data_IF_627413096738
#
_entry.id   IF_627413096738
#
_cell.length_a   1.000
_cell.length_b   1.000
_cell.length_c   1.000
_cell.angle_alpha   90.00
_cell.angle_beta   90.00
_cell.angle_gamma   90.00
#
_symmetry.space_group_name_H-M   'P 1'
#
loop_
_entity.id
_entity.type
_entity.pdbx_description
1 polymer ?
#
# COMPACT_ATOMS: atom_id res chain seq x y z
N UNK A 1 -33.03 16.90 -21.74
CA UNK A 1 -31.72 16.12 -22.31
C UNK A 1 -30.85 17.33 -22.44
N UNK A 2 -29.88 17.62 -21.34
CA UNK A 2 -28.94 18.16 -21.92
C UNK A 2 -28.19 17.32 -23.11
N UNK A 3 -27.52 17.25 -23.76
CA UNK A 3 -26.76 16.64 -24.52
C UNK A 3 -25.21 17.03 -24.36
N UNK A 4 -24.61 16.53 -23.61
CA UNK A 4 -23.45 17.28 -23.19
C UNK A 4 -22.46 16.74 -24.48
N UNK A 5 -21.49 17.94 -25.04
CA UNK A 5 -20.57 17.26 -26.28
C UNK A 5 -19.22 16.42 -26.14
N UNK A 6 -19.06 15.98 -26.85
CA UNK A 6 -17.99 15.04 -26.91
C UNK A 6 -16.61 15.76 -27.16
N UNK A 7 -16.85 17.33 -27.29
CA UNK A 7 -15.15 17.80 -27.13
C UNK A 7 -15.36 18.12 -25.52
N UNK A 8 -16.18 17.90 -24.75
CA UNK A 8 -15.77 17.69 -23.69
C UNK A 8 -15.25 16.74 -22.48
N UNK A 9 -14.78 15.91 -22.98
CA UNK A 9 -14.00 14.45 -22.47
C UNK A 9 -12.67 14.03 -23.00
N UNK A 10 -11.66 14.16 -22.31
CA UNK A 10 -10.70 14.08 -22.31
C UNK A 10 -9.80 12.19 -22.85
N UNK A 11 -10.93 11.89 -23.01
CA UNK A 11 -10.27 10.26 -23.43
C UNK A 11 -12.27 9.68 -23.67
N UNK A 12 -11.54 8.25 -24.88
CA UNK A 12 -12.71 7.68 -24.96
C UNK A 12 -13.42 6.75 -23.51
N UNK A 13 -12.39 6.30 -22.77
CA UNK A 13 -13.11 5.87 -21.34
C UNK A 13 -13.86 6.60 -20.41
N UNK A 14 -13.25 8.00 -20.18
CA UNK A 14 -14.61 8.91 -19.90
C UNK A 14 -15.47 9.15 -20.54
N UNK A 15 -15.57 9.23 -22.10
CA UNK A 15 -16.86 9.29 -22.33
C UNK A 15 -17.77 8.00 -22.17
N UNK A 16 -17.04 6.73 -22.55
CA UNK A 16 -17.76 5.61 -22.22
C UNK A 16 -18.30 5.28 -20.80
N UNK A 17 -17.17 5.75 -19.74
CA UNK A 17 -17.98 5.47 -18.28
C UNK A 17 -19.16 6.35 -18.01
N UNK A 18 -18.87 7.44 -18.47
CA UNK A 18 -20.27 8.60 -18.48
C UNK A 18 -21.42 8.61 -19.32
N UNK A 19 -21.57 7.40 -20.55
CA UNK A 19 -22.34 7.05 -20.86
C UNK A 19 -22.81 5.56 -20.10
N UNK A 20 -22.21 5.19 -19.79
CA UNK A 20 -22.75 3.79 -19.36
C UNK A 20 -23.01 3.86 -17.87
N UNK A 21 -23.06 5.07 -17.31
CA UNK A 21 -23.32 5.85 -15.79
C UNK A 21 -22.76 4.79 -14.75
N UNK A 22 -21.12 4.29 -14.72
CA UNK A 22 -20.94 3.41 -14.04
C UNK A 22 -20.23 3.90 -12.83
N UNK A 23 -20.41 3.31 -11.35
CA UNK A 23 -19.95 4.09 -10.25
C UNK A 23 -18.47 4.16 -10.47
N UNK A 24 -17.60 5.24 -9.89
CA UNK A 24 -16.50 5.52 -10.10
C UNK A 24 -15.55 4.75 -8.70
N UNK A 25 -14.92 4.39 -9.13
CA UNK A 25 -13.42 4.09 -8.02
C UNK A 25 -12.10 4.37 -8.17
N UNK A 26 -12.04 5.88 -7.50
CA UNK A 26 -10.99 7.04 -7.20
C UNK A 26 -9.76 6.50 -6.29
N UNK A 27 -8.77 6.10 -7.18
CA UNK A 27 -7.25 5.56 -6.51
C UNK A 27 -6.53 6.87 -6.82
N UNK A 28 -5.53 6.70 -5.69
CA UNK A 28 -4.32 7.49 -5.64
C UNK A 28 -3.70 8.08 -6.86
N UNK A 29 -3.17 7.12 -7.51
CA UNK A 29 -2.33 7.73 -9.07
C UNK A 29 -2.88 6.35 -9.85
N UNK A 30 -2.09 6.52 -11.30
CA UNK A 30 -1.71 5.52 -12.23
C UNK A 30 -1.40 4.21 -12.07
N UNK A 31 -0.81 4.16 -10.85
CA UNK A 31 0.18 2.53 -10.63
C UNK A 31 -0.72 1.78 -10.12
N UNK A 32 -1.71 2.46 -9.22
CA UNK A 32 -3.35 1.67 -8.45
C UNK A 32 -4.10 1.69 -9.59
N UNK A 33 -4.59 2.35 -10.40
CA UNK A 33 -5.93 1.90 -11.41
C UNK A 33 -4.92 0.57 -12.29
N UNK A 34 -3.42 0.47 -12.58
CA UNK A 34 -3.48 -0.26 -13.19
C UNK A 34 -2.69 -1.75 -12.17
N UNK A 35 -2.64 -1.75 -11.28
CA UNK A 35 -3.50 -2.68 -10.61
C UNK A 35 -4.68 -3.17 -10.23
N UNK A 36 -5.56 -2.49 -9.98
CA UNK A 36 -6.98 -2.20 -10.34
C UNK A 36 -7.51 -3.15 -11.21
N UNK A 37 -6.90 -2.75 -12.70
CA UNK A 37 -7.31 -3.04 -13.45
C UNK A 37 -7.32 -4.74 -14.06
N UNK A 38 -5.47 -4.54 -13.36
CA UNK A 38 -5.05 -6.34 -13.70
C UNK A 38 -6.33 -7.49 -12.72
N UNK A 39 -6.51 -7.28 -11.35
CA UNK A 39 -6.82 -7.42 -10.42
C UNK A 39 -8.48 -7.88 -10.02
N UNK A 40 -9.20 -6.91 -10.87
CA UNK A 40 -10.31 -6.57 -10.67
C UNK A 40 -10.96 -6.64 -12.57
N UNK A 41 -10.42 -7.36 -13.21
CA UNK A 41 -10.72 -7.16 -14.73
C UNK A 41 -12.22 -7.12 -15.08
N UNK A 42 -12.91 -8.81 -14.07
CA UNK A 42 -14.32 -9.15 -14.27
C UNK A 42 -15.14 -7.97 -13.78
N UNK A 43 -15.27 -6.57 -12.90
CA UNK A 43 -15.52 -5.52 -12.36
C UNK A 43 -15.50 -4.34 -13.46
N UNK A 44 -15.04 -4.90 -14.50
CA UNK A 44 -14.99 -3.12 -15.47
C UNK A 44 -16.22 -2.97 -16.15
N UNK A 45 -17.20 -4.06 -16.13
CA UNK A 45 -18.76 -3.87 -16.82
C UNK A 45 -19.52 -3.25 -15.36
N UNK A 46 -18.84 -3.30 -14.38
CA UNK A 46 -19.68 -2.38 -13.05
C UNK A 46 -19.25 -1.07 -12.33
N UNK A 47 -17.77 -1.25 -12.41
CA UNK A 47 -17.21 0.01 -11.64
C UNK A 47 -16.22 0.57 -12.90
N UNK A 48 -15.87 1.54 -13.00
CA UNK A 48 -15.12 2.73 -13.46
C UNK A 48 -13.87 2.64 -12.81
N UNK A 49 -12.40 2.34 -12.56
CA UNK A 49 -11.25 2.66 -12.25
C UNK A 49 -10.61 3.52 -12.35
N UNK A 50 -10.70 4.58 -11.82
CA UNK A 50 -9.69 6.42 -12.48
C UNK A 50 -8.79 6.65 -10.89
N UNK A 51 -7.80 7.50 -11.62
CA UNK A 51 -6.51 8.26 -10.46
C UNK A 51 -7.34 9.27 -10.28
N UNK A 52 -7.34 9.92 -9.20
CA UNK A 52 -7.73 11.39 -9.13
C UNK A 52 -7.62 12.59 -9.47
N UNK A 53 -5.85 12.28 -10.11
CA UNK A 53 -5.59 13.49 -10.94
C UNK A 53 -6.28 13.70 -12.43
N UNK A 54 -7.15 12.29 -12.88
CA UNK A 54 -7.95 12.47 -13.88
C UNK A 54 -9.08 12.89 -14.18
N UNK A 55 -9.33 13.69 -12.69
CA UNK A 55 -10.76 14.02 -12.23
C UNK A 55 -10.26 15.53 -11.53
N UNK A 56 -9.13 15.32 -10.33
CA UNK A 56 -9.09 16.61 -9.55
C UNK A 56 -7.99 17.72 -10.33
N UNK A 57 -6.91 17.16 -11.05
CA UNK A 57 -6.16 17.31 -11.88
C UNK A 57 -4.62 17.38 -10.65
N UNK A 58 -5.01 16.70 -9.32
CA UNK A 58 -4.14 16.68 -8.48
C UNK A 58 -3.99 14.90 -7.90
N UNK A 59 -2.81 14.18 -7.36
CA UNK A 59 -2.53 13.49 -6.94
C UNK A 59 -2.66 12.46 -5.52
N UNK A 60 -2.69 11.67 -4.82
CA UNK A 60 -2.66 11.40 -3.50
C UNK A 60 -3.73 11.40 -2.99
N UNK A 61 -3.34 10.45 -1.61
CA UNK A 61 -4.64 10.59 -0.52
C UNK A 61 -5.00 12.14 -0.90
N UNK A 62 -4.98 13.26 -0.48
CA UNK A 62 -5.85 14.23 -0.46
C UNK A 62 -6.47 15.15 -1.14
N UNK A 63 -6.43 14.27 -2.94
CA UNK A 63 -6.88 14.63 -3.96
C UNK A 63 -7.86 13.52 -4.30
N UNK A 64 -7.94 12.03 -3.37
CA UNK A 64 -8.82 11.13 -3.45
C UNK A 64 -10.02 11.47 -3.18
N UNK A 65 -10.00 12.27 -1.76
CA UNK A 65 -11.62 12.78 -1.43
C UNK A 65 -11.90 14.28 -2.34
N UNK A 66 -11.13 14.89 -2.80
CA UNK A 66 -11.88 15.66 -3.69
C UNK A 66 -12.48 15.61 -4.84
N UNK A 67 -11.70 15.03 -5.67
CA UNK A 67 -12.10 13.72 -6.51
C UNK A 67 -13.28 12.61 -6.70
N UNK A 68 -13.58 12.40 -5.37
CA UNK A 68 -14.71 11.65 -4.74
C UNK A 68 -15.84 12.45 -5.20
N UNK A 69 -15.74 13.75 -4.17
CA UNK A 69 -17.02 14.93 -3.86
C UNK A 69 -17.03 15.79 -5.84
N UNK A 70 -16.43 15.79 -6.43
CA UNK A 70 -16.29 16.43 -8.06
C UNK A 70 -17.15 15.03 -8.69
N UNK A 71 -16.60 13.86 -8.22
CA UNK A 71 -17.34 12.98 -9.26
C UNK A 71 -19.07 13.09 -9.15
N UNK A 72 -19.47 13.44 -7.55
CA UNK A 72 -20.67 12.80 -7.21
C UNK A 72 -21.68 14.26 -7.19
N UNK A 73 -20.97 15.34 -7.47
CA UNK A 73 -21.84 16.58 -6.88
C UNK A 73 -21.71 17.27 -8.42
N UNK A 74 -20.27 17.31 -9.08
CA UNK A 74 -20.10 18.32 -10.59
C UNK A 74 -20.78 17.08 -11.87
N UNK A 75 -20.11 16.09 -11.87
CA UNK A 75 -20.50 14.70 -12.78
C UNK A 75 -21.93 14.18 -12.35
N UNK A 76 -22.06 14.07 -11.34
CA UNK A 76 -23.66 13.23 -11.07
C UNK A 76 -23.41 11.53 -10.91
N UNK A 77 -22.02 11.64 -10.88
CA UNK A 77 -21.48 9.99 -11.01
C UNK A 77 -21.23 9.57 -9.94
N UNK A 78 -21.62 8.48 -9.34
CA UNK A 78 -21.66 7.99 -7.85
C UNK A 78 -19.91 7.31 -8.15
N UNK A 79 -19.24 7.76 -6.75
CA UNK A 79 -17.92 7.33 -6.76
C UNK A 79 -17.63 6.90 -5.10
N UNK A 80 -16.72 5.87 -5.29
CA UNK A 80 -15.83 5.72 -3.97
C UNK A 80 -14.33 6.05 -3.80
N UNK A 81 -13.62 6.46 -2.92
CA UNK A 81 -12.44 6.13 -2.69
C UNK A 81 -11.51 5.31 -2.00
N UNK A 82 -10.44 5.19 -2.53
CA UNK A 82 -9.49 4.03 -1.84
C UNK A 82 -8.32 4.46 -2.02
N UNK A 83 -7.66 5.00 -0.21
CA UNK A 83 -6.21 5.65 0.21
C UNK A 83 -5.50 4.36 0.60
N UNK A 84 -3.96 4.81 0.51
CA UNK A 84 -3.09 4.03 0.97
C UNK A 84 -3.16 4.54 2.85
N UNK A 85 -2.90 3.61 3.56
CA UNK A 85 -2.73 3.95 4.98
C UNK A 85 -1.65 4.94 5.41
N UNK A 86 -0.64 5.00 4.64
CA UNK A 86 0.03 6.15 4.62
C UNK A 86 -0.11 7.59 4.94
N UNK A 87 -1.56 7.60 5.08
CA UNK A 87 -1.83 8.95 4.56
C UNK A 87 -1.71 9.18 6.48
N UNK A 88 -2.24 8.27 7.23
CA UNK A 88 -2.17 8.61 8.70
C UNK A 88 -0.42 8.91 9.06
N UNK A 89 0.31 8.47 8.25
CA UNK A 89 1.77 8.81 8.32
C UNK A 89 2.45 10.13 8.67
N UNK A 90 2.08 10.97 7.02
CA UNK A 90 2.05 12.07 6.58
C UNK A 90 1.21 13.30 7.80
N UNK A 91 -0.01 12.70 8.01
CA UNK A 91 -0.65 13.17 9.68
C UNK A 91 0.24 13.33 10.78
N UNK A 92 0.66 12.49 10.97
CA UNK A 92 1.55 11.94 12.29
C UNK A 92 0.64 11.23 12.90
N UNK A 93 -0.57 10.66 12.70
CA UNK A 93 -1.82 10.34 13.20
C UNK A 93 -1.04 8.81 13.84
N UNK A 94 0.17 8.54 14.49
CA UNK A 94 1.15 7.58 14.65
C UNK A 94 0.12 6.58 15.67
N UNK A 95 -0.97 6.77 17.01
CA UNK A 95 -1.65 5.50 16.90
C UNK A 95 -2.42 4.89 16.40
N UNK A 96 -3.44 5.41 15.58
CA UNK A 96 -3.85 5.00 14.29
C UNK A 96 -3.03 4.19 13.34
N UNK A 97 -2.19 4.94 12.87
CA UNK A 97 -1.57 4.12 11.89
C UNK A 97 -0.89 2.78 12.26
N UNK A 98 -0.34 2.92 13.89
CA UNK A 98 -0.22 1.79 14.50
C UNK A 98 -1.12 0.41 15.14
N UNK A 99 -2.50 1.12 14.82
CA UNK A 99 -3.87 0.35 16.33
C UNK A 99 -3.73 -0.81 15.59
N UNK A 100 -3.50 -1.87 16.30
CA UNK A 100 -3.72 -3.42 16.43
C UNK A 100 -5.62 -3.29 15.93
N UNK A 101 -6.26 -2.22 16.07
CA UNK A 101 -7.76 -2.61 15.50
C UNK A 101 -7.40 -1.51 13.97
N UNK A 102 -8.03 -2.91 13.38
CA UNK A 102 -8.05 -2.43 12.29
C UNK A 102 -8.81 -1.20 11.48
N UNK A 103 -10.41 -1.93 12.07
CA UNK A 103 -11.71 -0.85 12.31
C UNK A 103 -11.23 0.63 12.36
N UNK A 104 -10.33 0.93 13.40
CA UNK A 104 -9.90 2.09 13.59
C UNK A 104 -9.51 2.69 12.67
N UNK A 105 -8.54 2.27 12.04
CA UNK A 105 -7.57 2.70 10.69
C UNK A 105 -8.32 2.96 8.74
N UNK A 106 -9.11 1.67 8.91
CA UNK A 106 -9.27 1.46 7.38
C UNK A 106 -10.92 2.58 7.88
N UNK A 107 -11.34 3.08 9.42
CA UNK A 107 -12.73 4.09 9.03
C UNK A 107 -12.37 5.70 8.88
N UNK A 108 -10.98 6.17 9.39
CA UNK A 108 -10.30 6.76 9.33
C UNK A 108 -10.32 8.05 8.51
N UNK A 109 -10.51 8.25 7.66
CA UNK A 109 -10.99 9.16 6.40
C UNK A 109 -12.50 9.59 6.70
N UNK A 110 -13.20 8.80 6.62
CA UNK A 110 -15.12 8.73 6.91
C UNK A 110 -15.41 8.96 5.15
N UNK A 111 -16.97 9.51 5.58
CA UNK A 111 -17.16 9.19 4.19
C UNK A 111 -17.14 8.24 3.02
N UNK A 112 -17.18 8.88 1.83
CA UNK A 112 -16.99 8.14 0.57
C UNK A 112 -15.57 7.28 0.11
N UNK A 113 -14.91 7.55 1.37
CA UNK A 113 -13.18 7.05 1.22
C UNK A 113 -12.81 6.48 2.13
N UNK A 114 -12.35 4.78 1.85
CA UNK A 114 -11.79 4.15 2.39
C UNK A 114 -10.27 4.15 3.09
N UNK A 115 -9.68 3.79 3.79
CA UNK A 115 -8.53 3.64 4.03
C UNK A 115 -7.98 2.12 4.15
N UNK A 116 -7.29 1.40 3.03
CA UNK A 116 -6.90 0.14 2.81
C UNK A 116 -5.99 -0.25 4.21
N UNK A 117 -6.28 -1.30 4.79
CA UNK A 117 -5.93 -1.82 5.77
C UNK A 117 -4.52 -2.22 5.97
N UNK A 118 -3.50 -2.14 4.66
CA UNK A 118 -2.05 -2.44 4.47
C UNK A 118 -1.51 -1.09 4.17
N UNK A 119 0.05 -1.30 4.73
CA UNK A 119 0.45 0.05 4.75
C UNK A 119 0.31 1.06 3.20
N UNK A 120 0.29 0.10 1.90
CA UNK A 120 0.62 1.06 0.56
C UNK A 120 0.20 -0.61 0.14
N UNK A 121 -1.11 0.26 -1.53
CA UNK A 121 -1.52 -0.88 -2.13
C UNK A 121 -0.63 -1.76 -2.46
N UNK A 122 0.78 -1.50 -2.90
CA UNK A 122 1.77 -2.28 -3.36
C UNK A 122 1.82 -3.48 -2.35
N UNK A 123 1.28 -3.77 -1.07
CA UNK A 123 1.69 -4.65 -0.17
C UNK A 123 1.05 -5.73 0.06
N UNK A 124 0.10 -5.90 -1.12
CA UNK A 124 -1.07 -6.50 -1.45
C UNK A 124 0.00 -7.39 -2.63
N UNK A 125 0.96 -6.89 -3.02
CA UNK A 125 1.76 -7.88 -3.67
C UNK A 125 2.76 -9.03 -3.08
N UNK A 126 2.52 -8.50 -1.83
CA UNK A 126 3.76 -9.41 -1.12
C UNK A 126 3.27 -10.37 -0.63
N UNK A 127 2.23 -11.77 -1.18
CA UNK A 127 1.90 -13.00 -0.71
C UNK A 127 2.41 -14.29 -0.13
N UNK A 128 2.30 -14.69 0.87
CA UNK A 128 3.10 -15.68 1.44
C UNK A 128 3.55 -16.56 0.09
N UNK A 129 2.88 -17.26 -0.77
CA UNK A 129 3.01 -18.34 -1.40
C UNK A 129 3.44 -17.76 -2.95
N UNK A 130 3.99 -16.47 -3.16
CA UNK A 130 4.22 -16.07 -3.94
C UNK A 130 5.59 -16.03 -3.88
N UNK A 131 6.13 -15.69 -2.56
CA UNK A 131 7.76 -15.37 -2.05
C UNK A 131 8.98 -16.12 -2.81
N UNK A 132 8.34 -17.69 -2.83
CA UNK A 132 9.41 -18.92 -3.47
C UNK A 132 9.38 -18.59 -4.86
N UNK A 133 7.94 -18.32 -5.64
CA UNK A 133 8.51 -17.75 -7.35
C UNK A 133 9.03 -16.56 -7.28
N UNK A 134 8.75 -15.72 -6.72
CA UNK A 134 9.27 -14.62 -7.05
C UNK A 134 10.40 -14.22 -6.86
N UNK A 135 11.57 -15.10 -6.08
CA UNK A 135 12.77 -15.68 -6.09
C UNK A 135 13.23 -16.47 -7.33
N UNK A 136 12.49 -17.22 -7.54
CA UNK A 136 12.54 -18.04 -8.99
C UNK A 136 12.60 -17.28 -9.82
N UNK A 137 11.55 -16.27 -10.21
CA UNK A 137 11.79 -15.90 -11.48
C UNK A 137 12.90 -14.79 -11.33
N UNK A 138 12.87 -13.65 -10.39
CA UNK A 138 13.85 -12.72 -10.45
C UNK A 138 15.42 -12.52 -10.04
N UNK A 139 15.90 -14.07 -9.64
CA UNK A 139 17.21 -13.83 -8.97
C UNK A 139 17.86 -13.51 -10.09
N UNK A 140 18.73 -12.71 -9.89
CA UNK A 140 20.57 -12.25 -10.55
C UNK A 140 20.79 -13.78 -11.18
N UNK A 141 21.65 -14.10 -12.32
CA UNK A 141 21.99 -14.98 -12.46
C UNK A 141 23.18 -15.52 -11.45
N UNK A 142 23.15 -16.62 -10.88
CA UNK A 142 22.39 -17.86 -11.54
C UNK A 142 21.22 -17.86 -10.79
N UNK A 143 20.29 -18.42 -11.16
CA UNK A 143 18.82 -18.79 -10.86
C UNK A 143 19.21 -19.38 -9.51
N UNK A 144 17.61 -19.43 -8.88
CA UNK A 144 17.83 -19.82 -7.03
C UNK A 144 17.63 -21.14 -7.38
N UNK A 145 18.56 -21.75 -6.00
CA UNK A 145 18.76 -22.84 -6.20
C UNK A 145 17.14 -23.40 -4.95
N UNK A 146 16.84 -24.19 -5.10
CA UNK A 146 15.19 -24.98 -4.06
C UNK A 146 15.72 -24.43 -3.00
N UNK A 147 16.88 -24.47 -1.86
CA UNK A 147 17.36 -24.29 -0.82
C UNK A 147 16.36 -22.74 -0.55
N UNK A 148 16.85 -21.86 -1.69
CA UNK A 148 16.43 -20.21 -1.95
C UNK A 148 14.93 -19.76 -2.06
N UNK A 149 14.42 -20.57 -2.75
CA UNK A 149 13.00 -20.65 -3.14
C UNK A 149 12.07 -21.21 -1.82
N UNK A 150 12.40 -22.31 -0.98
CA UNK A 150 11.86 -22.56 0.16
C UNK A 150 12.42 -21.74 1.56
N UNK A 151 13.15 -21.07 1.15
CA UNK A 151 13.46 -19.98 2.59
C UNK A 151 12.75 -18.55 2.42
N UNK A 152 12.72 -18.38 1.10
CA UNK A 152 12.54 -16.84 0.78
C UNK A 152 11.51 -16.14 1.52
N UNK A 153 10.31 -16.96 2.12
CA UNK A 153 9.44 -16.15 2.95
C UNK A 153 9.62 -16.23 4.22
N UNK A 154 10.48 -16.83 5.21
CA UNK A 154 11.07 -16.73 5.89
C UNK A 154 11.98 -15.45 5.97
N UNK A 155 12.76 -15.36 4.63
CA UNK A 155 13.93 -14.10 4.66
C UNK A 155 13.30 -13.09 4.63
N UNK A 156 12.10 -12.63 3.71
CA UNK A 156 11.55 -11.64 3.29
C UNK A 156 10.96 -11.02 4.99
N UNK A 157 10.21 -12.08 5.76
CA UNK A 157 9.70 -11.99 7.26
C UNK A 157 10.86 -11.43 8.07
N UNK A 158 12.23 -11.88 7.88
CA UNK A 158 13.38 -11.38 8.85
C UNK A 158 13.69 -9.88 8.44
N UNK A 159 13.21 -9.61 7.13
CA UNK A 159 13.51 -8.29 6.65
C UNK A 159 12.26 -7.13 7.31
N UNK A 160 11.61 -7.84 7.06
CA UNK A 160 9.76 -7.17 8.09
C UNK A 160 10.23 -6.60 9.48
N UNK A 161 10.81 -7.41 9.91
CA UNK A 161 10.92 -7.55 11.88
C UNK A 161 11.95 -6.12 11.58
N UNK A 162 13.27 -6.42 10.78
CA UNK A 162 14.01 -5.30 10.89
C UNK A 162 13.81 -4.10 10.50
N UNK A 163 12.81 -4.17 9.48
CA UNK A 163 12.22 -2.64 8.60
C UNK A 163 11.51 -2.05 10.37
N UNK A 164 10.65 -3.02 10.84
CA UNK A 164 9.65 -3.14 12.22
C UNK A 164 10.65 -2.50 13.03
N UNK A 165 11.45 -2.43 13.41
CA UNK A 165 13.09 -1.76 14.06
C UNK A 165 13.15 -0.17 13.76
N UNK A 166 13.06 0.10 12.60
CA UNK A 166 13.49 0.92 12.17
C UNK A 166 12.27 2.17 12.28
N UNK A 167 11.01 1.65 11.89
CA UNK A 167 9.65 2.81 12.14
C UNK A 167 10.05 3.61 12.98
N UNK A 168 10.06 3.69 14.42
CA UNK A 168 10.62 5.01 15.14
C UNK A 168 11.87 5.66 14.60
N UNK A 169 12.43 5.54 13.89
CA UNK A 169 13.93 6.61 13.61
C UNK A 169 12.89 6.81 12.60
N UNK A 170 12.05 6.48 11.34
CA UNK A 170 11.38 7.27 10.01
C UNK A 170 10.41 8.03 10.90
N UNK A 171 9.49 7.59 11.46
CA UNK A 171 8.47 8.77 12.26
C UNK A 171 9.10 10.28 12.88
N UNK A 172 10.59 9.99 14.05
CA UNK A 172 11.11 10.72 14.09
C UNK A 172 11.86 11.33 13.22
N UNK A 173 12.24 11.10 12.27
CA UNK A 173 12.91 12.17 11.00
C UNK A 173 11.46 13.36 10.23
N UNK A 174 10.55 12.42 10.18
CA UNK A 174 9.36 12.98 9.85
C UNK A 174 8.64 13.60 10.58
N UNK A 175 8.75 13.81 12.13
CA UNK A 175 8.44 14.45 12.90
C UNK A 175 9.20 16.36 12.78
N UNK A 176 10.39 15.85 12.23
CA UNK A 176 10.98 16.77 12.35
C UNK A 176 10.95 17.98 10.90
N UNK A 177 10.42 17.07 9.69
CA UNK A 177 10.24 17.80 8.41
C UNK A 177 11.29 16.98 7.58
N UNK A 178 12.00 15.69 7.81
CA UNK A 178 13.14 15.22 7.34
C UNK A 178 12.80 14.97 6.24
N UNK A 179 13.89 14.61 4.95
CA UNK A 179 13.69 13.76 4.33
C UNK A 179 14.23 12.01 4.42
N UNK A 180 13.64 11.00 4.44
CA UNK A 180 14.16 9.85 4.69
C UNK A 180 14.83 9.43 3.19
N UNK A 181 15.47 9.50 2.60
CA UNK A 181 15.29 8.43 1.13
C UNK A 181 15.09 6.75 1.47
N UNK A 182 14.02 6.21 0.59
CA UNK A 182 13.77 4.80 0.45
C UNK A 182 14.70 3.65 0.76
N UNK A 183 15.85 4.28 -0.03
CA UNK A 183 17.22 3.12 0.98
C UNK A 183 17.88 3.56 2.04
N UNK A 184 17.78 4.30 2.29
CA UNK A 184 18.29 5.06 4.24
C UNK A 184 18.98 3.58 4.69
N UNK A 185 18.01 2.68 4.50
CA UNK A 185 18.39 1.40 5.62
C UNK A 185 19.02 -0.03 4.96
N UNK A 186 18.95 0.39 3.18
CA UNK A 186 18.64 -0.66 2.17
C UNK A 186 19.76 -1.88 2.52
N UNK A 187 20.91 -1.55 2.91
CA UNK A 187 22.29 -2.31 2.69
C UNK A 187 22.22 -2.70 4.47
N UNK A 188 22.08 -2.10 5.51
CA UNK A 188 22.18 -2.18 6.89
C UNK A 188 21.24 -4.23 7.09
N UNK A 189 22.22 -5.20 7.43
CA UNK A 189 21.92 -6.06 7.68
C UNK A 189 21.01 -6.33 9.16
N UNK A 190 20.01 -7.52 8.19
CA UNK A 190 18.66 -7.15 9.08
C UNK A 190 19.08 -7.57 11.17
N UNK A 191 20.21 -8.72 11.46
CA UNK A 191 20.48 -8.49 12.21
C UNK A 191 21.18 -7.54 13.16
N UNK A 192 21.73 -6.22 12.47
CA UNK A 192 22.29 -5.13 12.83
C UNK A 192 21.30 -3.61 12.47
N UNK A 193 20.27 -3.93 12.45
CA UNK A 193 19.13 -2.85 12.86
C UNK A 193 19.02 -2.20 13.79
N UNK A 194 18.92 -3.46 14.57
CA UNK A 194 18.85 -2.67 16.64
C UNK A 194 19.82 -1.65 16.72
N UNK A 195 20.57 -2.46 17.14
CA UNK A 195 22.14 -1.69 17.41
C UNK A 195 22.42 -0.15 16.80
N UNK A 196 22.14 -0.17 15.14
CA UNK A 196 22.24 0.91 13.97
C UNK A 196 21.22 1.70 14.14
N UNK A 197 20.11 1.72 14.72
CA UNK A 197 18.89 2.43 15.28
C UNK A 197 19.11 2.94 16.51
N UNK A 198 19.71 2.16 17.51
CA UNK A 198 20.11 2.57 18.69
C UNK A 198 21.24 3.78 18.41
N UNK A 199 22.40 3.57 17.80
CA UNK A 199 23.50 4.59 17.26
C UNK A 199 22.56 6.09 17.36
N UNK A 200 21.70 6.23 16.22
CA UNK A 200 21.29 6.93 15.61
C UNK A 200 19.95 7.87 16.89
N UNK A 201 19.26 7.29 17.38
CA UNK A 201 18.43 7.56 18.50
C UNK A 201 18.41 7.98 20.15
N UNK A 202 19.71 7.47 20.55
CA UNK A 202 20.37 8.24 21.34
C UNK A 202 20.50 9.73 21.34
N UNK A 203 21.02 10.11 19.72
CA UNK A 203 21.52 11.43 19.68
C UNK A 203 20.12 12.36 20.13
N UNK A 204 18.73 12.13 19.76
CA UNK A 204 17.54 12.04 19.23
C UNK A 204 17.37 13.12 20.58
N UNK A 205 16.86 14.89 20.49
CA UNK A 205 16.16 15.72 21.13
C UNK A 205 14.33 16.05 20.62
N UNK A 206 13.84 16.64 21.74
CA UNK A 206 12.91 18.10 21.60
C UNK A 206 12.03 16.40 20.75
N UNK A 207 11.06 17.05 19.54
CA UNK A 207 9.96 16.84 18.99
C UNK A 207 10.47 15.48 18.13
N UNK A 208 11.83 15.07 17.60
CA UNK A 208 12.13 13.67 17.11
C UNK A 208 11.72 13.06 18.69
N UNK A 209 12.45 12.86 19.41
CA UNK A 209 12.51 11.87 20.95
C UNK A 209 10.99 11.90 21.04
N UNK A 210 9.68 12.40 21.03
CA UNK A 210 8.53 12.60 21.70
C UNK A 210 8.16 11.61 20.53
N UNK A 211 8.26 12.28 18.76
CA UNK A 211 7.79 11.14 18.42
C UNK A 211 8.45 9.69 18.25
N UNK A 212 9.67 9.65 18.38
CA UNK A 212 10.29 8.01 18.38
C UNK A 212 9.79 7.56 19.80
N UNK A 213 9.30 8.14 21.12
CA UNK A 213 9.56 7.47 22.07
C UNK A 213 7.36 7.08 22.34
N UNK A 214 6.96 7.11 21.26
CA UNK A 214 5.38 7.30 21.50
C UNK A 214 5.41 5.93 19.85
N UNK A 215 6.34 5.89 19.00
CA UNK A 215 6.08 4.81 18.02
C UNK A 215 6.99 3.83 18.53
N UNK A 216 7.64 3.93 19.12
CA UNK A 216 9.12 2.85 19.71
C UNK A 216 7.71 1.88 20.88
N UNK A 217 7.08 2.38 21.29
CA UNK A 217 5.64 1.81 22.14
C UNK A 217 4.79 0.98 21.58
N UNK A 218 4.72 1.74 20.64
CA UNK A 218 3.51 1.60 19.16
C UNK A 218 4.22 -0.04 18.86
N UNK A 219 5.34 0.33 18.48
CA UNK A 219 6.07 -1.17 17.69
C UNK A 219 6.48 -2.26 18.55
N UNK A 220 6.55 -2.20 19.82
CA UNK A 220 7.08 -3.00 20.94
C UNK A 220 5.84 -3.96 21.06
N UNK A 221 4.12 -3.22 20.54
CA UNK A 221 3.16 -3.55 21.22
C UNK A 221 2.88 -4.67 19.73
N UNK A 222 3.07 -3.95 18.56
CA UNK A 222 3.04 -4.90 17.15
C UNK A 222 3.86 -6.07 17.48
N UNK A 223 4.89 -6.06 17.58
CA UNK A 223 6.23 -7.38 17.71
C UNK A 223 5.65 -8.25 18.69
N UNK A 224 5.02 -7.91 19.76
CA UNK A 224 4.16 -8.81 21.11
C UNK A 224 3.31 -9.04 19.98
N UNK A 225 2.19 -8.93 19.85
CA UNK A 225 0.98 -9.34 19.20
C UNK A 225 1.34 -9.82 17.85
N UNK A 226 2.66 -9.87 17.13
CA UNK A 226 3.28 -10.34 15.39
C UNK A 226 2.79 -12.37 15.47
N UNK A 227 2.24 -12.33 14.90
CA UNK A 227 1.69 -14.32 15.24
C UNK A 227 3.66 -14.52 14.95
N UNK A 228 3.82 -16.13 15.02
CA UNK A 228 4.34 -16.88 14.81
C UNK A 228 5.01 -17.38 13.40
N UNK A 229 3.76 -18.18 13.03
CA UNK A 229 3.79 -18.40 12.07
C UNK A 229 4.34 -17.51 10.58
N UNK A 230 4.90 -18.10 9.75
CA UNK A 230 5.37 -16.90 9.13
C UNK A 230 4.96 -16.52 7.59
N UNK A 231 3.53 -17.37 7.44
CA UNK A 231 2.85 -17.01 6.24
C UNK A 231 2.14 -15.50 7.19
N UNK A 232 1.40 -15.73 8.74
CA UNK A 232 0.75 -14.97 8.88
C UNK A 232 1.58 -13.94 9.47
N UNK A 233 2.37 -13.98 10.06
CA UNK A 233 3.42 -12.73 10.44
C UNK A 233 3.62 -11.90 9.14
N UNK A 234 3.84 -12.61 8.20
CA UNK A 234 3.93 -11.36 6.75
C UNK A 234 2.81 -11.04 6.60
N UNK A 235 1.61 -11.26 6.47
CA UNK A 235 0.29 -10.78 5.85
C UNK A 235 -0.05 -9.85 7.63
N UNK A 236 0.57 -9.96 8.55
CA UNK A 236 0.41 -8.94 9.65
C UNK A 236 1.05 -8.06 9.74
N UNK A 237 2.35 -7.94 9.28
CA UNK A 237 3.74 -6.86 10.02
C UNK A 237 3.36 -5.99 8.12
N UNK A 238 2.70 -6.59 7.21
CA UNK A 238 2.69 -5.37 5.86
C UNK A 238 1.93 -4.44 6.31
N UNK A 239 0.85 -4.26 7.74
CA UNK A 239 0.08 -3.31 7.95
C UNK A 239 0.70 -2.48 8.50
N UNK A 240 2.19 -2.20 8.71
CA UNK A 240 2.96 -1.43 9.71
C UNK A 240 3.86 -0.88 9.13
N UNK A 241 4.57 -1.16 7.95
CA UNK A 241 5.76 -1.65 7.50
C UNK A 241 5.64 -0.75 5.77
N UNK A 242 6.39 0.67 5.54
CA UNK A 242 6.51 1.24 4.42
C UNK A 242 7.02 0.07 3.39
N UNK A 243 6.19 -0.07 2.84
CA UNK A 243 6.26 -0.74 1.44
C UNK A 243 7.62 -0.59 0.52
N UNK A 244 7.55 0.02 -0.13
CA UNK A 244 8.25 0.49 -0.28
C UNK A 244 9.75 0.27 -0.20
N UNK A 245 10.06 0.76 0.96
CA UNK A 245 11.46 0.79 1.66
C UNK A 245 10.98 -1.21 1.84
N UNK A 246 10.48 -1.45 2.26
CA UNK A 246 10.47 -3.28 2.06
C UNK A 246 11.30 -3.84 1.10
N UNK A 247 10.76 -3.65 -0.37
CA UNK A 247 11.09 -3.65 -1.15
C UNK A 247 12.45 -3.59 -2.07
N UNK A 248 12.93 -2.80 -1.76
CA UNK A 248 14.34 -2.15 -1.54
C UNK A 248 14.94 -2.82 -1.10
N UNK A 249 14.91 -3.42 0.30
CA UNK A 249 15.46 -4.47 1.07
C UNK A 249 15.16 -5.61 0.45
N UNK A 250 14.21 -5.95 0.47
CA UNK A 250 13.96 -7.56 0.06
C UNK A 250 14.66 -7.45 -1.18
N UNK A 251 14.74 -6.61 -2.52
CA UNK A 251 15.15 -6.98 -3.52
C UNK A 251 16.82 -6.75 -3.62
N UNK A 252 17.44 -5.93 -2.73
CA UNK A 252 18.90 -5.84 -2.07
C UNK A 252 19.41 -7.30 -1.67
N UNK A 253 18.28 -8.12 -0.50
CA UNK A 253 18.56 -9.39 0.43
C UNK A 253 18.30 -10.72 -0.66
N UNK A 254 17.64 -10.80 -1.01
CA UNK A 254 17.59 -11.75 -2.20
C UNK A 254 17.99 -11.85 -3.26
N UNK A 255 18.46 -10.51 -4.13
CA UNK A 255 19.37 -10.10 -5.22
C UNK A 255 18.62 -10.16 -6.32
N UNK A 256 17.37 -10.11 -6.13
CA UNK A 256 16.25 -9.45 -7.18
C UNK A 256 16.69 -8.69 -8.32
N UNK A 257 15.70 -8.96 -9.22
CA UNK A 257 15.84 -7.93 -10.31
C UNK A 257 15.18 -6.57 -10.18
N UNK A 258 15.30 -5.56 -10.38
CA UNK A 258 14.59 -4.17 -9.94
C UNK A 258 13.08 -4.45 -9.96
N UNK A 259 12.55 -4.50 -10.80
CA UNK A 259 10.88 -4.52 -11.12
C UNK A 259 10.33 -5.77 -10.30
N UNK A 260 9.82 -5.47 -9.08
CA UNK A 260 8.97 -6.46 -8.40
C UNK A 260 7.55 -6.46 -8.24
N UNK A 261 7.76 -4.47 -8.97
CA UNK A 261 5.77 -4.92 -8.99
C UNK A 261 5.88 -5.74 -10.34
N UNK A 262 5.83 -5.35 -11.08
CA UNK A 262 5.61 -6.03 -12.65
C UNK A 262 5.89 -7.14 -12.22
N UNK A 263 6.65 -8.14 -11.46
CA UNK A 263 6.89 -9.79 -11.34
C UNK A 263 5.79 -10.53 -10.49
N UNK A 264 5.53 -9.61 -9.49
CA UNK A 264 4.36 -9.95 -8.50
C UNK A 264 3.07 -10.00 -9.17
N UNK A 265 2.89 -8.79 -9.38
CA UNK A 265 1.80 -9.01 -10.27
C UNK A 265 1.22 -9.96 -11.42
N UNK A 266 2.00 -9.93 -12.09
CA UNK A 266 2.14 -11.21 -13.64
C UNK A 266 1.79 -12.68 -12.38
N UNK A 267 2.71 -12.64 -11.29
CA UNK A 267 2.43 -13.88 -10.86
C UNK A 267 1.12 -14.57 -10.31
N UNK A 268 0.81 -13.35 -9.46
CA UNK A 268 -0.66 -13.36 -9.11
C UNK A 268 -2.20 -13.02 -10.42
N UNK A 269 -1.75 -12.62 -11.46
CA UNK A 269 -2.77 -12.93 -12.94
C UNK A 269 -2.67 -14.30 -13.34
N UNK A 270 -1.20 -14.48 -13.06
CA UNK A 270 -1.04 -16.25 -13.60
C UNK A 270 -2.03 -17.03 -12.86
N UNK A 271 -2.00 -17.31 -11.51
CA UNK A 271 -2.77 -17.68 -10.49
C UNK A 271 -4.40 -17.50 -9.74
N UNK A 272 -4.94 -16.55 -10.68
CA UNK A 272 -5.74 -16.12 -10.40
C UNK A 272 -6.00 -15.57 -8.72
N UNK A 273 -4.95 -15.17 -8.33
CA UNK A 273 -5.17 -14.56 -6.92
C UNK A 273 -5.21 -13.21 -7.22
N UNK A 274 -5.83 -12.54 -6.06
CA UNK A 274 -6.14 -10.94 -5.57
C UNK A 274 -6.65 -10.42 -4.30
N UNK A 275 -6.31 -9.26 -3.89
CA UNK A 275 -6.46 -8.99 -2.82
C UNK A 275 -8.61 -8.69 -2.00
N UNK A 276 -8.75 -9.56 -1.14
CA UNK A 276 -9.64 -10.12 -0.66
C UNK A 276 -10.34 -9.28 -0.29
N UNK A 277 -9.60 -8.40 1.02
CA UNK A 277 -9.75 -6.67 1.46
C UNK A 277 -10.42 -5.96 0.10
N UNK A 278 -9.83 -5.67 -1.09
CA UNK A 278 -10.08 -4.74 -2.00
C UNK A 278 -11.16 -5.64 -2.67
N UNK A 279 -11.48 -6.49 -3.07
CA UNK A 279 -12.17 -6.97 -3.62
C UNK A 279 -13.68 -7.08 -2.93
N UNK A 280 -13.37 -7.27 -1.80
CA UNK A 280 -14.48 -6.90 -0.59
C UNK A 280 -15.14 -5.67 -0.66
N UNK A 281 -14.50 -4.45 -0.41
CA UNK A 281 -14.53 -2.79 -0.58
C UNK A 281 -15.36 -2.69 -1.77
N UNK A 282 -15.13 -3.31 -3.53
CA UNK A 282 -15.24 -3.04 -4.61
C UNK A 282 -16.68 -3.67 -4.70
N UNK A 283 -17.10 -5.52 -4.03
CA UNK A 283 -18.22 -5.67 -4.12
C UNK A 283 -19.39 -5.00 -3.31
N UNK A 284 -19.31 -4.33 -2.53
CA UNK A 284 -19.65 -3.52 -1.15
C UNK A 284 -20.30 -2.26 -2.19
N UNK A 285 -19.11 -1.74 -2.61
CA UNK A 285 -19.88 -0.73 -3.77
C UNK A 285 -20.70 -1.12 -4.57
N UNK A 286 -20.65 -2.16 -5.42
CA UNK A 286 -21.36 -2.63 -6.35
C UNK A 286 -22.55 -2.62 -6.02
N UNK A 287 -22.69 -3.64 -4.83
CA UNK A 287 -23.99 -3.77 -3.83
C UNK A 287 -24.81 -2.54 -3.52
N UNK A 288 -24.08 -0.87 -3.33
CA UNK A 288 -24.56 -0.26 -2.96
C UNK A 288 -24.90 0.49 -3.76
N UNK A 289 -24.43 0.99 -5.05
CA UNK A 289 -25.10 1.40 -5.93
C UNK A 289 -25.94 1.03 -7.18
N UNK A 290 -26.07 -0.63 -7.25
CA UNK A 290 -26.80 -1.10 -7.42
C UNK A 290 -28.45 -1.31 -7.21
N UNK A 291 -28.26 -1.13 -5.83
CA UNK A 291 -29.66 -1.19 -5.16
C UNK A 291 -30.67 -0.27 -4.96
#
# INVERSE_FOLDING_TARGET
>A
MNVVPLTEFSSDRQFEAHFRSLPRVVLEGDSDVAFFLAWFEHLLSELDFVSAKSISGAAGCTAVGQAVQQSIDDDGIPAIGIVDRDWLSREQRWDLLYSLDDNAATNAKGGDVVTASLWEIEAYLLLPELMGRWVGLQRNPPPASQGEKGSALARVVEECDALLFAMPFFASAHAAGEHCDIRYFRDVAHHNMPEKCGEICDALEGERRVALEQVDSLIAAIRTAAPADPERRLSFLLRYLDTKRLLERVGRRLKLHADAHHALSELMSLLDLRPAELEEILNNAVARFNS
#
